data_IF_887507308000
#
_entry.id   IF_887507308000
#
_cell.length_a   1.000
_cell.length_b   1.000
_cell.length_c   1.000
_cell.angle_alpha   90.00
_cell.angle_beta   90.00
_cell.angle_gamma   90.00
#
_symmetry.space_group_name_H-M   'P 1'
#
loop_
_entity.id
_entity.type
_entity.pdbx_description
1 polymer ?
#
# COMPACT_ATOMS: atom_id res chain seq x y z
N UNK A 1 -24.00 10.21 -9.50
CA UNK A 1 -24.59 10.26 -7.53
C UNK A 1 -25.82 8.62 -7.31
N UNK A 2 -26.03 8.18 -8.72
CA UNK A 2 -26.59 7.35 -8.44
C UNK A 2 -26.23 6.12 -6.49
N UNK A 3 -24.80 5.77 -7.45
CA UNK A 3 -23.97 4.63 -5.96
C UNK A 3 -23.84 5.51 -4.75
N UNK A 4 -23.84 6.91 -5.29
CA UNK A 4 -23.92 7.40 -3.45
C UNK A 4 -24.91 7.50 -2.53
N UNK A 5 -26.13 7.88 -2.84
CA UNK A 5 -27.29 7.57 -2.80
C UNK A 5 -27.54 5.89 -2.15
N UNK A 6 -27.48 5.20 -3.07
CA UNK A 6 -27.53 3.83 -3.05
C UNK A 6 -26.95 3.05 -1.54
N UNK A 7 -25.09 3.24 -1.49
CA UNK A 7 -24.89 3.19 -0.03
C UNK A 7 -24.75 3.73 0.92
N UNK A 8 -25.55 5.24 1.22
CA UNK A 8 -26.12 5.84 1.87
C UNK A 8 -27.59 5.11 2.63
N UNK A 9 -28.15 4.89 2.02
CA UNK A 9 -29.59 4.25 2.32
C UNK A 9 -29.60 2.88 2.86
N UNK A 10 -27.98 1.64 2.11
CA UNK A 10 -27.72 1.23 2.83
C UNK A 10 -26.89 1.22 4.71
N UNK A 11 -26.39 2.39 4.21
CA UNK A 11 -25.76 2.53 5.68
C UNK A 11 -26.62 3.25 6.81
N UNK A 12 -27.68 3.64 6.71
CA UNK A 12 -28.80 4.56 7.35
C UNK A 12 -29.35 3.74 8.19
N UNK A 13 -29.55 3.69 9.44
CA UNK A 13 -30.63 2.72 10.33
C UNK A 13 -31.88 3.05 9.64
N UNK A 14 -32.97 2.21 9.60
CA UNK A 14 -33.96 2.11 9.48
C UNK A 14 -35.08 2.95 10.72
N UNK A 15 -35.48 4.19 9.92
CA UNK A 15 -36.60 5.24 10.15
C UNK A 15 -35.91 6.56 10.53
N UNK A 16 -34.16 6.79 10.58
CA UNK A 16 -33.50 7.68 10.35
C UNK A 16 -33.73 8.59 9.63
N UNK A 17 -33.09 10.06 9.40
CA UNK A 17 -32.88 10.28 8.49
C UNK A 17 -31.44 9.89 7.76
N UNK A 18 -31.37 10.30 6.44
CA UNK A 18 -29.22 9.92 6.22
C UNK A 18 -28.99 11.14 6.08
N UNK A 19 -27.86 11.04 6.90
CA UNK A 19 -26.93 12.35 7.29
C UNK A 19 -26.17 12.80 6.31
N UNK A 20 -25.49 14.08 5.57
CA UNK A 20 -24.18 13.87 4.86
C UNK A 20 -22.86 13.17 4.91
N UNK A 21 -23.13 12.95 6.13
CA UNK A 21 -21.61 11.83 6.50
C UNK A 21 -21.75 10.44 5.99
N UNK A 22 -22.94 10.03 5.35
CA UNK A 22 -23.42 8.81 5.19
C UNK A 22 -23.36 8.65 3.28
N UNK A 23 -23.17 9.84 2.69
CA UNK A 23 -22.58 9.81 1.34
C UNK A 23 -21.65 9.68 0.63
N UNK A 24 -20.81 10.01 1.76
CA UNK A 24 -19.39 9.33 1.26
C UNK A 24 -18.59 10.86 0.44
N UNK A 25 -19.27 11.32 0.95
CA UNK A 25 -18.25 12.90 0.12
C UNK A 25 -17.44 13.72 0.89
N UNK A 26 -16.78 12.96 2.06
CA UNK A 26 -15.74 13.08 2.70
C UNK A 26 -14.50 12.64 1.91
N UNK A 27 -14.36 11.89 0.65
CA UNK A 27 -13.32 11.06 -0.38
C UNK A 27 -13.13 12.39 -1.16
N UNK A 28 -14.09 13.05 -1.28
CA UNK A 28 -13.61 14.32 -2.63
C UNK A 28 -13.07 14.93 -2.17
N UNK A 29 -12.69 15.59 -0.71
CA UNK A 29 -12.03 16.96 -0.33
C UNK A 29 -11.27 15.79 0.88
N UNK A 30 -10.07 15.34 0.49
CA UNK A 30 -9.16 14.74 1.14
C UNK A 30 -7.60 15.69 0.93
N UNK A 31 -8.12 16.87 0.91
CA UNK A 31 -6.59 17.93 1.49
C UNK A 31 -7.43 18.24 2.95
N UNK A 32 -6.52 17.12 3.62
CA UNK A 32 -6.17 17.23 5.47
C UNK A 32 -6.17 16.85 5.99
N UNK A 33 -4.99 15.98 6.07
CA UNK A 33 -4.23 15.75 7.62
C UNK A 33 -5.08 14.65 8.34
N UNK A 34 -4.79 13.52 9.17
CA UNK A 34 -4.90 12.83 10.11
C UNK A 34 -3.60 12.16 10.18
N UNK A 35 -2.90 12.81 11.17
CA UNK A 35 -1.85 11.57 11.77
C UNK A 35 -2.01 10.30 12.34
N UNK A 36 -1.16 9.94 11.32
CA UNK A 36 -1.18 8.10 11.12
C UNK A 36 0.25 8.07 10.47
N UNK A 37 1.51 8.25 11.19
CA UNK A 37 2.64 7.96 10.47
C UNK A 37 2.79 6.08 10.40
N UNK A 38 2.12 5.39 9.47
CA UNK A 38 1.60 4.62 8.91
C UNK A 38 2.90 4.15 7.58
N UNK A 39 4.35 3.54 7.13
CA UNK A 39 4.96 3.31 6.43
C UNK A 39 4.26 3.28 4.70
N UNK A 40 4.90 4.78 4.17
CA UNK A 40 5.25 4.94 2.50
C UNK A 40 4.00 6.06 2.25
N UNK A 41 4.39 7.06 2.55
CA UNK A 41 3.96 8.22 1.95
C UNK A 41 4.43 8.33 0.28
N UNK A 42 3.97 7.88 -0.56
CA UNK A 42 3.97 8.09 -2.17
C UNK A 42 2.53 9.03 -2.06
N UNK A 43 3.06 10.03 -1.98
CA UNK A 43 1.89 11.65 -1.82
C UNK A 43 1.45 11.81 -3.62
N UNK A 44 1.88 10.96 -4.43
CA UNK A 44 2.00 10.86 -5.87
C UNK A 44 0.90 9.53 -6.13
N UNK A 45 -0.64 9.62 -6.38
CA UNK A 45 -1.36 8.81 -6.97
C UNK A 45 -1.03 8.34 -8.19
N UNK A 46 0.36 7.72 -8.33
CA UNK A 46 1.08 6.79 -9.76
C UNK A 46 0.75 5.93 -8.77
N UNK A 47 0.08 5.01 -9.28
CA UNK A 47 0.20 3.40 -9.17
C UNK A 47 1.62 3.04 -9.65
N UNK A 48 2.64 2.71 -8.16
CA UNK A 48 3.57 1.83 -8.51
C UNK A 48 3.68 0.58 -9.28
N UNK A 49 4.50 -0.08 -10.09
CA UNK A 49 4.35 -0.78 -10.93
C UNK A 49 5.06 -2.19 -9.85
N UNK A 50 4.38 -3.34 -10.56
CA UNK A 50 4.41 -4.25 -8.99
C UNK A 50 6.36 -4.54 -9.15
N UNK A 51 7.18 -4.27 -10.47
CA UNK A 51 8.46 -4.25 -10.19
C UNK A 51 9.12 -3.35 -9.22
N UNK A 52 8.53 -1.93 -9.05
CA UNK A 52 8.97 -1.33 -8.31
C UNK A 52 8.93 -1.53 -6.89
N UNK A 53 7.68 -2.08 -6.70
CA UNK A 53 7.26 -2.27 -5.03
C UNK A 53 7.99 -3.22 -4.76
N UNK A 54 8.52 -4.58 -5.71
CA UNK A 54 8.71 -5.37 -5.68
C UNK A 54 10.33 -5.13 -5.09
N UNK A 55 11.23 -4.06 -6.18
CA UNK A 55 12.42 -4.11 -5.90
C UNK A 55 12.24 -3.07 -4.58
N UNK A 56 12.00 -2.11 -4.45
CA UNK A 56 11.87 -1.72 -2.84
C UNK A 56 11.63 -2.77 -1.90
N UNK A 57 10.85 -3.41 -1.87
CA UNK A 57 11.14 -4.35 -1.01
C UNK A 57 11.70 -5.38 -0.53
N UNK A 58 12.53 -5.51 -1.70
CA UNK A 58 13.88 -6.55 -1.59
C UNK A 58 14.71 -5.83 -1.03
N UNK A 59 14.74 -4.43 -1.09
CA UNK A 59 15.95 -3.50 -1.24
C UNK A 59 15.88 -3.50 0.29
N UNK A 60 14.87 -3.37 1.17
CA UNK A 60 14.57 -2.74 2.49
C UNK A 60 14.80 -4.27 2.91
N UNK A 61 14.67 -5.52 2.70
CA UNK A 61 14.31 -6.73 3.39
C UNK A 61 16.24 -6.53 3.35
N UNK A 62 16.79 -6.58 2.56
CA UNK A 62 18.42 -6.53 2.69
C UNK A 62 19.32 -5.65 3.33
N UNK A 63 18.87 -4.31 3.59
CA UNK A 63 19.27 -3.39 4.19
C UNK A 63 18.94 -3.90 5.99
N UNK A 64 17.70 -4.42 6.15
CA UNK A 64 17.34 -5.03 7.79
C UNK A 64 17.97 -6.50 7.90
N UNK A 65 18.52 -6.81 7.29
CA UNK A 65 19.47 -7.91 7.31
C UNK A 65 21.13 -7.86 7.38
N UNK A 66 21.39 -7.09 6.70
CA UNK A 66 22.99 -6.02 6.77
C UNK A 66 23.30 -7.27 5.36
N UNK A 67 22.44 -7.17 4.63
CA UNK A 67 22.92 -7.65 3.07
C UNK A 67 22.95 -9.21 3.19
N UNK A 68 22.84 -10.12 4.22
CA UNK A 68 22.46 -11.51 4.40
C UNK A 68 21.25 -12.00 3.24
N UNK A 69 22.17 -12.41 2.09
CA UNK A 69 20.75 -12.47 1.26
C UNK A 69 20.19 -13.98 1.39
N UNK A 70 20.50 -14.97 2.99
CA UNK A 70 19.92 -15.71 3.02
C UNK A 70 18.81 -15.82 4.09
N UNK A 71 19.44 -14.94 4.84
CA UNK A 71 18.18 -14.28 5.86
C UNK A 71 17.00 -13.75 5.26
N UNK A 72 17.41 -12.78 4.18
CA UNK A 72 16.77 -11.73 3.37
C UNK A 72 15.53 -12.64 2.90
N UNK A 73 15.98 -13.99 2.11
CA UNK A 73 15.03 -14.86 1.30
C UNK A 73 14.44 -15.20 2.52
N UNK A 74 14.33 -15.66 3.36
CA UNK A 74 13.66 -16.75 4.54
C UNK A 74 12.84 -15.55 4.73
N UNK A 75 13.23 -14.70 5.04
CA UNK A 75 12.18 -13.15 5.45
C UNK A 75 10.95 -12.75 4.25
N UNK A 76 11.87 -12.89 2.92
CA UNK A 76 10.53 -12.68 1.97
C UNK A 76 9.94 -13.80 1.82
N UNK A 77 9.61 -15.05 1.79
CA UNK A 77 9.57 -16.14 1.88
C UNK A 77 9.40 -16.70 0.42
N UNK A 78 11.20 -16.88 -0.01
CA UNK A 78 11.29 -17.05 -1.13
C UNK A 78 12.92 -18.03 -1.08
N UNK A 79 13.16 -18.57 -2.20
CA UNK A 79 14.69 -19.62 -2.15
C UNK A 79 15.20 -18.05 -2.69
N UNK A 80 16.23 -18.70 -1.76
CA UNK A 80 17.39 -18.04 -1.85
C UNK A 80 18.15 -17.83 -3.62
N UNK A 81 18.24 -18.69 -4.63
CA UNK A 81 18.20 -18.68 -5.99
C UNK A 81 17.28 -17.50 -6.74
N UNK A 82 16.37 -17.61 -5.91
CA UNK A 82 15.03 -16.91 -6.73
C UNK A 82 15.61 -14.57 -6.29
N UNK A 83 16.04 -14.67 -4.91
CA UNK A 83 16.63 -13.51 -4.51
C UNK A 83 17.56 -13.10 -5.17
N UNK A 84 18.48 -14.09 -5.43
CA UNK A 84 19.64 -13.74 -6.29
C UNK A 84 19.53 -13.71 -7.46
N UNK A 85 18.58 -13.88 -8.09
CA UNK A 85 18.26 -13.62 -9.58
C UNK A 85 17.47 -12.22 -9.77
N UNK A 86 16.64 -11.92 -8.66
CA UNK A 86 15.89 -10.93 -8.28
C UNK A 86 16.79 -9.62 -8.03
N UNK A 87 17.85 -9.72 -7.01
CA UNK A 87 19.05 -9.14 -6.95
C UNK A 87 19.58 -8.63 -8.45
N UNK A 88 20.28 -9.69 -9.07
CA UNK A 88 20.44 -9.36 -10.66
C UNK A 88 19.95 -8.53 -11.58
N UNK A 89 18.63 -9.02 -11.57
CA UNK A 89 17.67 -8.59 -12.76
C UNK A 89 17.43 -7.00 -12.08
N UNK A 90 17.22 -6.29 -10.91
CA UNK A 90 17.09 -5.25 -10.09
C UNK A 90 18.55 -4.28 -9.50
N UNK A 91 19.32 -4.85 -10.69
CA UNK A 91 21.14 -4.34 -10.44
C UNK A 91 21.22 -3.61 -9.02
N UNK A 92 20.54 -4.21 -7.80
CA UNK A 92 20.52 -4.40 -6.26
C UNK A 92 21.91 -4.69 -5.55
N UNK A 93 22.74 -5.07 -6.60
CA UNK A 93 24.41 -5.06 -5.88
C UNK A 93 24.81 -3.80 -5.61
N UNK A 94 25.77 -3.58 -3.87
CA UNK A 94 26.36 -2.87 -3.98
C UNK A 94 27.37 -2.98 -4.55
#
# INVERSE_FOLDING_TARGET
>A
LENAVERAVILADKGKQIEADLLGLHQASHSKSTDAKTLGNNESGEIESMEEVERKHIQNTLKACDGNRTHAAEKLGLNVRTLRNKIKQYELED
#
